data_IF_114808203559
#
_entry.id   IF_114808203559
#
_cell.length_a   1.000
_cell.length_b   1.000
_cell.length_c   1.000
_cell.angle_alpha   90.00
_cell.angle_beta   90.00
_cell.angle_gamma   90.00
#
_symmetry.space_group_name_H-M   'P 1'
#
loop_
_entity.id
_entity.type
_entity.pdbx_description
1 polymer ?
#
# COMPACT_ATOMS: atom_id res chain seq x y z
N UNK A 1 -133.57 3.43 -87.59
CA UNK A 1 -133.40 4.41 -88.35
C UNK A 1 -132.26 3.68 -89.43
N UNK A 2 -132.20 4.63 -90.69
CA UNK A 2 -131.35 4.44 -91.38
C UNK A 2 -129.75 4.65 -91.23
N UNK A 3 -128.72 4.65 -91.32
CA UNK A 3 -127.29 5.45 -91.21
C UNK A 3 -126.90 6.00 -92.96
N UNK A 4 -125.86 6.34 -92.99
CA UNK A 4 -125.91 6.98 -94.38
C UNK A 4 -124.42 5.79 -94.22
N UNK A 5 -123.92 5.22 -95.55
CA UNK A 5 -122.54 4.66 -95.69
C UNK A 5 -121.51 5.37 -95.59
N UNK A 6 -120.64 4.77 -95.20
CA UNK A 6 -119.32 5.87 -95.07
C UNK A 6 -117.98 5.00 -95.64
N UNK A 7 -117.80 5.16 -96.87
CA UNK A 7 -116.66 4.32 -97.45
C UNK A 7 -115.41 4.74 -96.89
N UNK A 8 -114.30 4.14 -96.84
CA UNK A 8 -112.70 4.66 -96.73
C UNK A 8 -112.22 5.22 -97.58
N UNK A 9 -112.37 6.75 -98.25
CA UNK A 9 -112.25 7.02 -100.12
C UNK A 9 -111.98 8.52 -99.28
N UNK A 10 -111.15 8.91 -99.72
CA UNK A 10 -111.18 10.78 -99.96
C UNK A 10 -111.29 11.40 -100.98
N UNK A 11 -112.79 11.72 -100.82
CA UNK A 11 -113.38 12.49 -101.69
C UNK A 11 -113.35 13.97 -101.86
N UNK A 12 -112.97 14.31 -103.20
CA UNK A 12 -112.29 15.80 -103.45
C UNK A 12 -113.38 16.64 -102.72
N UNK A 13 -114.05 17.14 -102.65
CA UNK A 13 -115.02 18.25 -102.20
C UNK A 13 -116.17 17.74 -101.27
N UNK A 14 -116.80 18.72 -100.78
CA UNK A 14 -118.41 18.14 -100.12
C UNK A 14 -118.98 19.38 -100.91
N UNK A 15 -120.21 18.61 -101.29
CA UNK A 15 -121.23 19.00 -102.50
C UNK A 15 -122.01 20.27 -101.35
N UNK A 16 -122.51 21.23 -102.80
CA UNK A 16 -123.20 22.47 -102.10
C UNK A 16 -125.10 22.28 -102.42
N UNK A 17 -125.48 22.13 -101.61
CA UNK A 17 -126.84 22.10 -101.44
C UNK A 17 -127.41 23.14 -102.77
N UNK A 18 -127.98 23.14 -103.60
CA UNK A 18 -129.02 24.41 -104.22
C UNK A 18 -130.16 24.64 -104.33
N UNK A 19 -130.83 25.85 -104.05
CA UNK A 19 -131.89 26.33 -104.44
C UNK A 19 -132.92 25.59 -104.99
N UNK A 20 -132.40 24.81 -106.02
CA UNK A 20 -133.57 24.06 -106.71
C UNK A 20 -133.32 22.78 -106.98
N UNK A 21 -132.75 22.27 -105.88
CA UNK A 21 -132.46 20.58 -105.16
C UNK A 21 -133.74 20.37 -104.73
N UNK A 22 -134.20 19.31 -104.81
CA UNK A 22 -135.32 18.14 -104.95
C UNK A 22 -135.11 18.00 -102.96
N UNK A 23 -135.85 17.99 -102.47
CA UNK A 23 -135.83 17.64 -100.80
C UNK A 23 -136.27 16.37 -100.99
N UNK A 24 -134.51 15.17 -101.39
CA UNK A 24 -134.79 14.14 -101.21
C UNK A 24 -133.87 13.48 -99.93
N UNK A 25 -134.27 13.01 -99.27
CA UNK A 25 -133.69 11.85 -98.60
C UNK A 25 -133.14 10.46 -98.80
N UNK A 26 -132.95 9.62 -98.01
CA UNK A 26 -131.99 8.36 -98.31
C UNK A 26 -130.66 8.79 -98.87
N UNK A 27 -130.21 7.01 -98.90
CA UNK A 27 -128.46 7.30 -99.00
C UNK A 27 -127.95 7.65 -100.20
N UNK A 28 -128.51 7.89 -101.91
CA UNK A 28 -128.85 8.48 -102.86
C UNK A 28 -129.24 9.93 -103.10
N UNK A 29 -129.94 10.44 -101.47
CA UNK A 29 -130.84 11.49 -101.74
C UNK A 29 -129.60 12.81 -101.13
N UNK A 30 -130.03 13.89 -102.12
CA UNK A 30 -128.93 14.32 -102.82
C UNK A 30 -128.71 15.68 -101.24
N UNK A 31 -129.70 15.77 -100.41
CA UNK A 31 -129.92 16.04 -98.74
C UNK A 31 -128.97 15.59 -97.88
N UNK A 32 -128.66 13.85 -98.17
CA UNK A 32 -127.30 13.46 -97.52
C UNK A 32 -126.06 13.28 -98.21
N UNK A 33 -125.99 13.91 -99.12
CA UNK A 33 -124.46 13.70 -100.27
C UNK A 33 -123.37 14.11 -99.25
N UNK A 34 -123.75 15.73 -99.17
CA UNK A 34 -122.28 16.51 -97.98
C UNK A 34 -122.24 15.66 -96.62
N UNK A 35 -123.18 15.18 -95.86
CA UNK A 35 -122.93 14.46 -94.45
C UNK A 35 -121.96 12.95 -95.15
N UNK A 36 -122.97 12.41 -96.17
CA UNK A 36 -121.70 10.94 -96.66
C UNK A 36 -120.16 11.46 -97.14
N UNK A 37 -120.01 12.72 -97.71
CA UNK A 37 -118.35 12.56 -97.99
C UNK A 37 -117.90 13.40 -97.41
N UNK A 38 -117.77 14.05 -96.19
CA UNK A 38 -117.50 14.33 -94.79
C UNK A 38 -117.09 13.29 -93.83
N UNK A 39 -117.85 12.31 -93.69
CA UNK A 39 -117.46 10.84 -92.89
C UNK A 39 -116.71 9.93 -93.84
N UNK A 40 -116.75 9.64 -95.58
CA UNK A 40 -116.06 8.72 -95.47
C UNK A 40 -114.38 10.05 -95.42
N UNK A 41 -113.76 10.95 -95.54
CA UNK A 41 -112.85 11.44 -95.62
C UNK A 41 -112.34 11.26 -94.00
N UNK A 42 -112.90 11.80 -92.86
CA UNK A 42 -112.99 11.32 -91.57
C UNK A 42 -112.23 9.66 -91.65
N UNK A 43 -113.12 8.79 -91.92
CA UNK A 43 -112.51 7.20 -91.46
C UNK A 43 -111.14 7.11 -92.45
N UNK A 44 -110.86 7.65 -93.62
CA UNK A 44 -109.91 7.53 -94.16
C UNK A 44 -108.79 8.16 -93.08
N UNK A 45 -108.51 9.52 -92.93
CA UNK A 45 -107.78 9.79 -91.97
C UNK A 45 -107.49 8.70 -90.73
N UNK A 46 -108.51 8.87 -90.27
CA UNK A 46 -108.39 7.63 -89.22
C UNK A 46 -107.67 6.25 -89.42
N UNK A 47 -107.64 5.64 -90.68
CA UNK A 47 -106.53 4.27 -91.07
C UNK A 47 -105.32 5.23 -90.88
N UNK A 48 -104.96 5.77 -92.24
CA UNK A 48 -103.98 6.62 -92.26
C UNK A 48 -102.90 6.31 -90.47
N UNK A 49 -104.13 7.50 -89.73
CA UNK A 49 -102.72 7.46 -88.38
C UNK A 49 -103.00 5.92 -87.38
N UNK A 50 -103.98 5.01 -87.41
CA UNK A 50 -103.84 3.76 -87.15
C UNK A 50 -102.29 3.38 -87.83
N UNK A 51 -102.20 2.94 -89.00
CA UNK A 51 -100.78 2.48 -89.39
C UNK A 51 -100.08 3.18 -89.20
N UNK A 52 -99.84 4.55 -88.64
CA UNK A 52 -98.43 5.32 -87.88
C UNK A 52 -98.50 4.51 -86.41
N UNK A 53 -99.61 4.49 -85.84
CA UNK A 53 -99.65 3.95 -84.15
C UNK A 53 -99.31 2.60 -84.10
N UNK A 54 -99.39 2.03 -85.37
CA UNK A 54 -99.37 0.53 -85.05
C UNK A 54 -97.75 -0.10 -85.68
N UNK A 55 -97.49 1.06 -86.64
CA UNK A 55 -95.73 1.42 -86.52
C UNK A 55 -95.40 0.57 -88.34
N UNK A 56 -96.87 0.12 -88.65
CA UNK A 56 -96.52 -0.45 -90.49
C UNK A 56 -96.42 0.50 -91.10
N UNK A 57 -96.37 2.01 -90.96
CA UNK A 57 -96.26 3.22 -91.44
C UNK A 57 -94.86 4.22 -90.95
N UNK A 58 -93.48 3.12 -91.48
CA UNK A 58 -92.42 4.43 -91.06
C UNK A 58 -92.42 5.79 -91.28
N UNK A 59 -92.37 7.12 -90.71
CA UNK A 59 -92.28 8.05 -90.53
C UNK A 59 -90.88 8.64 -90.54
N UNK A 60 -90.39 9.60 -91.73
CA UNK A 60 -89.38 10.57 -91.76
C UNK A 60 -88.08 9.46 -91.21
N UNK A 61 -87.11 10.69 -90.70
CA UNK A 61 -86.05 10.35 -89.89
C UNK A 61 -85.75 9.74 -89.13
N UNK A 62 -87.29 8.29 -88.24
CA UNK A 62 -87.14 7.45 -87.87
C UNK A 62 -86.44 6.09 -88.26
N UNK A 63 -86.82 6.30 -89.66
CA UNK A 63 -86.29 5.02 -90.70
C UNK A 63 -84.67 4.58 -90.51
N UNK A 64 -83.81 5.91 -90.34
CA UNK A 64 -82.46 5.63 -90.13
C UNK A 64 -81.92 4.52 -88.99
N UNK A 65 -82.89 4.49 -87.63
CA UNK A 65 -82.75 3.21 -87.25
C UNK A 65 -83.56 1.90 -86.96
N UNK A 66 -84.70 2.31 -87.92
CA UNK A 66 -84.92 0.89 -88.32
C UNK A 66 -83.32 -0.53 -88.93
N UNK A 67 -82.21 0.22 -88.57
CA UNK A 67 -81.07 -0.16 -89.62
C UNK A 67 -80.33 -0.43 -87.78
N UNK A 68 -79.49 -1.41 -87.16
CA UNK A 68 -78.88 -1.35 -85.83
C UNK A 68 -77.69 -0.39 -86.30
N UNK A 69 -77.20 0.79 -85.43
CA UNK A 69 -75.87 1.38 -85.49
C UNK A 69 -75.05 0.91 -84.47
N UNK A 70 -73.81 0.71 -84.63
CA UNK A 70 -72.29 0.27 -83.82
C UNK A 70 -71.70 1.12 -83.17
N UNK A 71 -72.01 0.99 -81.77
CA UNK A 71 -70.79 2.22 -81.20
C UNK A 71 -70.15 1.54 -80.64
N UNK A 72 -68.88 2.01 -80.96
CA UNK A 72 -67.53 1.69 -80.47
C UNK A 72 -66.34 2.43 -79.75
N UNK A 73 -65.74 2.18 -78.82
CA UNK A 73 -64.64 2.34 -78.02
C UNK A 73 -63.15 2.30 -78.59
N UNK A 74 -62.32 2.94 -78.54
CA UNK A 74 -61.13 2.85 -79.55
C UNK A 74 -59.91 3.27 -78.37
N UNK A 75 -58.54 2.78 -78.55
CA UNK A 75 -57.36 3.29 -77.45
C UNK A 75 -57.41 2.53 -76.24
N UNK A 76 -56.94 3.17 -74.86
CA UNK A 76 -56.55 2.55 -74.37
C UNK A 76 -57.93 1.00 -73.43
N UNK A 77 -58.92 1.25 -73.66
CA UNK A 77 -59.89 0.41 -73.71
C UNK A 77 -60.40 0.12 -74.94
N UNK A 78 -60.96 -0.99 -75.00
CA UNK A 78 -61.55 -1.54 -76.08
C UNK A 78 -63.48 -2.29 -75.66
N UNK A 79 -64.22 -1.78 -76.66
CA UNK A 79 -65.05 -2.74 -76.36
C UNK A 79 -66.19 -1.85 -77.62
N UNK A 80 -67.64 -2.56 -77.87
CA UNK A 80 -68.95 -2.27 -78.69
C UNK A 80 -69.87 -2.42 -78.42
N UNK A 81 -71.27 -2.07 -78.85
CA UNK A 81 -72.40 -2.49 -78.72
C UNK A 81 -73.21 -2.00 -79.49
N UNK A 82 -74.60 -2.60 -80.40
CA UNK A 82 -75.10 -2.47 -81.36
C UNK A 82 -76.42 -1.41 -80.46
N UNK A 83 -76.93 -0.64 -81.58
CA UNK A 83 -78.23 -0.01 -81.11
C UNK A 83 -79.13 0.54 -82.31
N UNK A 84 -80.71 0.08 -81.86
CA UNK A 84 -81.72 0.20 -82.73
C UNK A 84 -82.99 1.37 -82.11
N UNK A 85 -82.97 1.41 -80.85
CA UNK A 85 -83.91 2.23 -80.14
C UNK A 85 -84.85 1.54 -79.62
N UNK A 86 -84.57 0.30 -79.69
CA UNK A 86 -85.78 -0.67 -79.19
C UNK A 86 -85.22 -1.16 -77.43
N UNK A 87 -83.99 -0.79 -77.17
CA UNK A 87 -83.78 -1.12 -75.68
C UNK A 87 -82.26 0.35 -75.28
N UNK A 88 -81.86 -0.09 -74.04
CA UNK A 88 -80.69 0.17 -74.17
C UNK A 88 -78.89 -0.74 -74.11
N UNK A 89 -78.80 -0.23 -74.53
CA UNK A 89 -77.15 -1.07 -74.98
C UNK A 89 -75.96 -0.74 -73.84
N UNK A 90 -75.48 -2.04 -73.32
CA UNK A 90 -74.53 -1.82 -72.35
C UNK A 90 -72.83 -1.99 -72.99
N UNK A 91 -71.77 -1.17 -73.17
CA UNK A 91 -70.57 -1.59 -73.63
C UNK A 91 -69.61 -2.05 -72.15
N UNK A 92 -69.23 -2.93 -72.66
CA UNK A 92 -68.29 -3.56 -72.04
C UNK A 92 -67.31 -3.38 -72.53
N UNK A 93 -66.34 -3.00 -71.23
CA UNK A 93 -65.09 -2.62 -71.43
C UNK A 93 -63.88 -3.46 -70.27
N UNK A 94 -63.19 -4.29 -70.38
CA UNK A 94 -61.96 -4.92 -70.17
C UNK A 94 -61.01 -4.36 -69.92
N UNK A 95 -60.52 -4.25 -69.05
CA UNK A 95 -58.97 -3.65 -68.45
C UNK A 95 -57.41 -4.65 -68.87
N UNK A 96 -56.71 -4.05 -70.00
CA UNK A 96 -56.19 -5.22 -70.30
C UNK A 96 -54.98 -5.63 -68.43
N UNK A 97 -54.62 -6.80 -68.94
CA UNK A 97 -53.32 -7.24 -68.03
C UNK A 97 -51.86 -6.37 -67.85
N UNK A 98 -51.72 -5.97 -66.81
CA UNK A 98 -50.49 -5.60 -66.66
C UNK A 98 -49.04 -5.78 -67.63
N UNK A 99 -49.06 -7.13 -67.68
CA UNK A 99 -48.10 -7.79 -67.96
C UNK A 99 -47.03 -8.66 -66.84
N UNK A 100 -47.19 -7.99 -65.92
CA UNK A 100 -46.63 -8.53 -64.58
C UNK A 100 -47.57 -9.08 -63.78
N UNK A 101 -46.66 -10.40 -63.43
CA UNK A 101 -47.06 -11.83 -62.74
C UNK A 101 -47.81 -11.19 -61.56
N UNK A 102 -49.23 -11.98 -61.15
CA UNK A 102 -49.07 -11.22 -59.43
C UNK A 102 -48.70 -11.81 -58.20
N UNK A 103 -47.77 -10.76 -57.47
CA UNK A 103 -47.05 -10.97 -56.31
C UNK A 103 -47.01 -9.65 -56.05
N UNK A 104 -46.04 -10.23 -54.38
CA UNK A 104 -45.43 -8.98 -53.73
C UNK A 104 -44.21 -8.71 -54.42
N UNK A 105 -43.39 -7.25 -54.63
CA UNK A 105 -42.16 -7.22 -54.95
C UNK A 105 -41.88 -5.79 -54.17
N UNK A 106 -40.33 -5.99 -54.21
CA UNK A 106 -39.96 -4.95 -53.05
C UNK A 106 -39.28 -3.87 -53.84
N UNK A 107 -39.65 -3.86 -55.64
CA UNK A 107 -39.18 -2.76 -56.35
C UNK A 107 -40.05 -2.72 -57.30
N UNK A 108 -40.49 -1.70 -57.97
CA UNK A 108 -41.56 -2.07 -58.68
C UNK A 108 -40.92 -1.25 -60.10
N UNK A 109 -41.05 -1.27 -61.55
CA UNK A 109 -40.44 -0.50 -62.77
C UNK A 109 -42.15 -0.07 -62.74
N UNK A 110 -42.82 1.36 -63.34
CA UNK A 110 -43.92 1.89 -63.53
C UNK A 110 -43.44 2.81 -65.57
N UNK A 111 -44.88 2.58 -66.07
CA UNK A 111 -44.77 3.53 -67.36
C UNK A 111 -45.29 4.78 -67.06
N UNK A 112 -44.79 5.74 -68.06
CA UNK A 112 -45.46 7.13 -68.09
C UNK A 112 -47.01 7.43 -67.60
N UNK A 113 -47.54 6.20 -67.66
CA UNK A 113 -49.33 6.27 -67.02
C UNK A 113 -49.13 5.81 -65.64
N UNK A 114 -48.03 4.92 -65.04
CA UNK A 114 -48.08 4.70 -63.85
C UNK A 114 -48.54 2.94 -63.48
N UNK A 115 -48.67 2.60 -64.70
CA UNK A 115 -49.14 1.82 -64.60
C UNK A 115 -47.58 0.39 -64.48
N UNK A 116 -47.55 -0.53 -63.33
CA UNK A 116 -46.62 -1.33 -63.16
C UNK A 116 -46.49 -2.38 -64.31
N UNK A 117 -45.24 -1.91 -64.95
CA UNK A 117 -44.34 -3.42 -66.38
C UNK A 117 -43.54 -4.60 -65.61
N UNK A 118 -43.00 -4.31 -64.42
CA UNK A 118 -41.51 -4.60 -63.89
C UNK A 118 -41.99 -5.01 -62.24
N UNK A 119 -41.15 -6.56 -61.78
CA UNK A 119 -40.92 -5.77 -60.28
C UNK A 119 -39.72 -6.92 -60.00
N UNK A 120 -39.04 -6.31 -59.04
CA UNK A 120 -37.80 -7.11 -58.47
C UNK A 120 -37.11 -7.40 -57.18
N UNK A 121 -36.76 -8.28 -56.88
CA UNK A 121 -35.79 -8.38 -55.18
C UNK A 121 -35.60 -7.18 -55.16
N UNK A 122 -35.05 -6.79 -53.76
CA UNK A 122 -34.12 -6.12 -53.22
C UNK A 122 -32.55 -7.34 -53.32
N UNK A 123 -31.33 -6.58 -53.35
CA UNK A 123 -30.36 -6.86 -53.71
C UNK A 123 -29.47 -5.90 -53.12
N UNK A 124 -28.25 -6.42 -52.51
CA UNK A 124 -27.19 -5.89 -52.01
C UNK A 124 -26.62 -4.63 -52.83
N UNK A 125 -26.59 -4.34 -53.90
CA UNK A 125 -26.13 -2.99 -54.20
C UNK A 125 -27.59 -1.80 -54.50
N UNK A 126 -28.68 -2.27 -54.11
CA UNK A 126 -29.96 -1.39 -53.62
C UNK A 126 -29.68 -1.03 -52.38
N UNK A 127 -28.64 -0.98 -51.50
CA UNK A 127 -28.44 -1.27 -49.95
C UNK A 127 -27.49 -0.29 -49.80
N UNK A 128 -27.67 0.92 -50.39
CA UNK A 128 -26.17 2.60 -50.30
C UNK A 128 -25.64 2.28 -48.57
N UNK A 129 -24.51 2.76 -49.08
CA UNK A 129 -23.72 3.15 -47.49
C UNK A 129 -24.66 2.99 -46.41
N UNK A 130 -24.57 2.69 -45.61
CA UNK A 130 -25.55 2.84 -44.09
C UNK A 130 -24.71 2.98 -42.91
N UNK A 131 -24.23 3.92 -42.73
CA UNK A 131 -24.25 5.15 -41.10
C UNK A 131 -24.91 4.42 -40.29
N UNK A 132 -23.54 4.69 -38.93
CA UNK A 132 -24.22 4.17 -37.68
C UNK A 132 -25.86 4.88 -37.29
N UNK A 133 -25.79 6.15 -37.49
CA UNK A 133 -26.95 6.84 -36.88
C UNK A 133 -28.33 6.11 -37.78
N UNK A 134 -28.15 5.39 -39.05
CA UNK A 134 -29.47 4.88 -39.41
C UNK A 134 -29.56 3.52 -39.02
N UNK A 135 -29.07 2.76 -37.99
CA UNK A 135 -28.99 1.95 -37.36
C UNK A 135 -29.48 1.49 -36.18
N UNK A 136 -30.55 1.33 -35.97
CA UNK A 136 -31.54 2.29 -34.94
C UNK A 136 -32.08 0.28 -33.70
N UNK A 137 -31.77 -0.31 -34.50
CA UNK A 137 -32.04 -1.89 -33.43
C UNK A 137 -31.01 -3.02 -34.18
N UNK A 138 -30.57 -3.73 -33.26
CA UNK A 138 -29.75 -5.28 -33.82
C UNK A 138 -28.33 -4.46 -33.40
N UNK A 139 -28.01 -4.17 -32.96
CA UNK A 139 -26.62 -3.16 -32.75
C UNK A 139 -26.12 -4.17 -31.83
N UNK A 140 -24.18 -4.62 -31.76
CA UNK A 140 -23.68 -5.67 -30.92
C UNK A 140 -23.50 -4.88 -29.73
N UNK A 141 -23.56 -5.63 -28.63
CA UNK A 141 -23.68 -5.42 -26.88
C UNK A 141 -21.98 -5.36 -26.63
N UNK A 142 -21.44 -6.25 -27.35
CA UNK A 142 -19.87 -6.19 -26.93
C UNK A 142 -18.95 -6.12 -28.33
N UNK A 143 -17.60 -5.63 -27.90
CA UNK A 143 -16.63 -5.34 -28.91
C UNK A 143 -16.46 -6.57 -30.23
N UNK A 144 -16.35 -7.52 -29.85
CA UNK A 144 -17.02 -9.11 -30.53
C UNK A 144 -17.64 -8.88 -31.52
N UNK A 145 -18.82 -8.78 -31.02
CA UNK A 145 -19.96 -8.26 -32.05
C UNK A 145 -20.05 -7.44 -33.13
N UNK A 146 -18.75 -6.42 -32.70
CA UNK A 146 -18.64 -4.71 -33.30
C UNK A 146 -17.88 -5.58 -34.17
N UNK A 147 -17.09 -6.79 -34.42
CA UNK A 147 -16.18 -7.51 -35.36
C UNK A 147 -14.58 -6.65 -35.03
N UNK A 148 -14.34 -6.31 -33.54
CA UNK A 148 -12.99 -5.86 -32.96
C UNK A 148 -12.07 -6.87 -32.89
N UNK A 149 -11.40 -7.37 -33.04
CA UNK A 149 -10.71 -8.13 -32.78
C UNK A 149 -8.55 -8.17 -32.61
N UNK A 150 -9.09 -6.55 -32.45
CA UNK A 150 -7.56 -5.89 -32.19
C UNK A 150 -7.39 -4.54 -31.96
N UNK A 151 -6.46 -4.05 -31.67
CA UNK A 151 -6.67 -2.12 -31.94
C UNK A 151 -5.53 -1.44 -31.25
N UNK A 152 -5.08 -0.18 -31.52
CA UNK A 152 -4.49 0.44 -30.77
C UNK A 152 -5.76 1.95 -30.24
N UNK A 153 -6.04 1.81 -29.14
CA UNK A 153 -6.98 3.09 -28.65
C UNK A 153 -6.00 4.17 -28.34
N UNK A 154 -6.68 5.28 -28.90
CA UNK A 154 -6.06 6.95 -28.90
C UNK A 154 -6.94 7.16 -27.40
N UNK A 155 -5.89 7.85 -26.72
CA UNK A 155 -6.52 9.07 -25.80
C UNK A 155 -6.44 7.97 -24.24
N UNK A 156 -7.77 8.35 -23.81
CA UNK A 156 -8.28 7.69 -22.23
C UNK A 156 -9.00 6.29 -22.16
N UNK A 157 -9.00 4.99 -21.78
CA UNK A 157 -9.69 3.82 -21.48
C UNK A 157 -10.81 4.57 -20.12
N UNK A 158 -11.76 5.23 -20.26
CA UNK A 158 -12.79 4.80 -19.01
C UNK A 158 -13.76 3.58 -18.60
N UNK A 159 -13.69 2.83 -17.83
CA UNK A 159 -14.30 1.94 -17.20
C UNK A 159 -15.24 2.53 -16.33
N UNK A 160 -16.40 2.92 -16.85
CA UNK A 160 -17.23 2.89 -15.72
C UNK A 160 -18.68 1.90 -15.74
N UNK A 161 -18.19 1.23 -13.91
CA UNK A 161 -19.02 0.28 -13.57
C UNK A 161 -18.36 -1.51 -13.90
N UNK A 162 -17.28 -1.03 -14.26
CA UNK A 162 -16.34 -2.49 -14.29
C UNK A 162 -15.51 -2.73 -12.90
N UNK A 163 -15.21 -4.17 -12.90
CA UNK A 163 -14.62 -4.88 -12.08
C UNK A 163 -13.25 -5.35 -11.68
N UNK A 164 -12.91 -5.51 -13.14
CA UNK A 164 -12.21 -6.30 -13.93
C UNK A 164 -11.45 -5.80 -15.13
N UNK A 165 -10.26 -5.47 -15.37
CA UNK A 165 -9.43 -6.13 -16.16
C UNK A 165 -9.05 -7.49 -16.56
N UNK A 166 -9.29 -8.14 -17.42
CA UNK A 166 -8.97 -9.53 -17.80
C UNK A 166 -7.70 -9.67 -19.01
N UNK A 167 -7.01 -9.67 -18.62
CA UNK A 167 -5.51 -9.57 -19.85
C UNK A 167 -5.05 -11.61 -19.96
N UNK A 168 -5.70 -12.22 -20.92
CA UNK A 168 -5.43 -13.82 -21.54
C UNK A 168 -4.01 -13.82 -22.43
N UNK A 169 -3.19 -14.66 -22.30
CA UNK A 169 -2.48 -15.62 -22.85
C UNK A 169 -2.78 -15.58 -24.47
N UNK A 170 -2.73 -15.56 -25.55
CA UNK A 170 -2.31 -16.18 -26.75
C UNK A 170 -2.06 -17.57 -26.49
N UNK A 171 -2.16 -18.44 -27.20
CA UNK A 171 -1.96 -19.99 -26.87
C UNK A 171 -0.71 -20.16 -26.85
N UNK A 172 0.06 -19.81 -27.40
CA UNK A 172 1.61 -19.13 -27.42
C UNK A 172 2.14 -19.60 -25.96
N UNK A 173 3.76 -20.43 -25.68
CA UNK A 173 4.09 -21.42 -24.98
C UNK A 173 4.54 -19.89 -23.55
N UNK A 174 4.93 -18.96 -23.93
CA UNK A 174 5.07 -17.95 -23.23
C UNK A 174 4.38 -16.33 -23.69
N UNK A 175 4.27 -15.18 -22.72
CA UNK A 175 3.67 -14.10 -23.01
C UNK A 175 3.68 -13.43 -22.00
N UNK A 176 4.15 -11.84 -21.71
CA UNK A 176 4.12 -11.06 -20.44
C UNK A 176 3.34 -10.01 -21.06
N UNK A 177 1.79 -10.60 -20.59
CA UNK A 177 0.98 -10.18 -20.48
C UNK A 177 0.81 -8.35 -19.37
N UNK A 178 -0.03 -7.79 -19.86
CA UNK A 178 0.32 -6.36 -19.10
C UNK A 178 -0.17 -4.49 -19.50
N UNK A 179 0.26 -3.36 -18.74
CA UNK A 179 -0.08 -2.41 -19.15
C UNK A 179 1.37 -2.21 -19.40
N UNK A 180 1.99 -1.76 -20.54
CA UNK A 180 3.25 -1.15 -20.75
C UNK A 180 3.41 -0.12 -21.35
N UNK A 181 4.40 0.88 -20.76
CA UNK A 181 4.49 1.97 -21.50
C UNK A 181 5.49 1.43 -23.03
N UNK A 182 5.01 1.90 -24.15
CA UNK A 182 5.91 1.66 -25.01
C UNK A 182 6.25 2.85 -25.97
N UNK A 183 7.49 2.72 -26.92
CA UNK A 183 7.69 4.02 -27.55
C UNK A 183 6.88 4.05 -28.50
N UNK A 184 6.47 5.35 -28.73
CA UNK A 184 5.94 5.73 -29.98
C UNK A 184 6.20 5.12 -30.43
N UNK A 185 7.52 5.37 -31.70
CA UNK A 185 8.28 4.96 -32.86
C UNK A 185 8.54 3.29 -31.88
N UNK A 186 7.79 2.11 -32.73
CA UNK A 186 8.47 1.22 -32.67
C UNK A 186 7.95 0.20 -32.00
N UNK A 187 6.76 0.63 -30.66
CA UNK A 187 6.11 -0.14 -29.93
C UNK A 187 6.98 -1.05 -29.10
N UNK A 188 8.35 -0.81 -28.77
CA UNK A 188 9.32 -1.17 -27.92
C UNK A 188 8.60 -0.58 -26.64
N UNK A 189 8.68 -1.78 -25.67
CA UNK A 189 8.62 -1.74 -24.09
C UNK A 189 9.79 -1.28 -23.75
N UNK A 190 9.23 0.38 -22.58
CA UNK A 190 9.88 0.66 -21.97
C UNK A 190 9.76 0.19 -20.55
N UNK A 191 8.41 0.05 -19.94
CA UNK A 191 8.31 -0.60 -18.55
C UNK A 191 7.09 -0.50 -18.65
N UNK A 192 6.22 -0.95 -17.12
CA UNK A 192 4.87 -1.21 -16.93
C UNK A 192 4.69 -2.34 -15.97
N UNK A 193 3.49 -2.50 -16.07
CA UNK A 193 3.22 -3.95 -14.87
C UNK A 193 2.59 -4.87 -14.98
N UNK A 194 2.57 -6.52 -14.85
CA UNK A 194 1.70 -7.33 -15.55
C UNK A 194 2.13 -8.37 -15.13
N UNK A 195 1.78 -9.32 -15.70
CA UNK A 195 2.29 -10.85 -15.53
C UNK A 195 3.19 -11.66 -16.42
N UNK A 196 3.90 -12.18 -16.29
CA UNK A 196 4.65 -13.41 -17.48
C UNK A 196 4.33 -14.71 -16.97
N UNK A 197 4.08 -15.43 -17.55
CA UNK A 197 3.15 -17.00 -17.81
C UNK A 197 3.29 -17.39 -18.96
N UNK A 198 2.66 -18.62 -19.16
CA UNK A 198 2.06 -19.32 -19.89
C UNK A 198 0.54 -19.05 -20.21
N UNK A 199 -0.56 -20.01 -20.73
CA UNK A 199 -1.91 -20.00 -20.43
C UNK A 199 -2.44 -20.63 -19.15
N UNK A 200 -1.31 -21.78 -17.95
CA UNK A 200 -1.73 -21.95 -17.23
C UNK A 200 -1.00 -22.16 -16.38
N UNK A 201 -0.12 -21.12 -16.26
CA UNK A 201 0.63 -20.34 -14.97
C UNK A 201 1.19 -19.25 -15.02
N UNK A 202 1.15 -18.16 -14.00
CA UNK A 202 2.15 -17.15 -14.02
C UNK A 202 3.34 -17.30 -13.16
N UNK A 203 4.55 -17.00 -14.01
CA UNK A 203 5.79 -17.77 -13.14
C UNK A 203 6.25 -15.75 -12.31
N UNK A 204 5.83 -14.79 -13.00
CA UNK A 204 6.65 -13.52 -12.77
C UNK A 204 5.08 -12.12 -12.67
N UNK A 205 5.23 -11.55 -11.31
CA UNK A 205 4.10 -10.46 -11.30
C UNK A 205 5.62 -9.20 -11.52
N UNK A 206 4.95 -8.39 -12.28
CA UNK A 206 5.97 -7.18 -12.23
C UNK A 206 5.62 -6.03 -12.19
N UNK A 207 6.38 -4.89 -11.69
CA UNK A 207 6.52 -3.41 -11.97
C UNK A 207 7.42 -3.37 -12.10
N UNK A 208 8.50 -2.59 -13.28
CA UNK A 208 9.08 -2.73 -13.62
C UNK A 208 9.50 -1.80 -15.03
N UNK A 209 11.10 -1.09 -14.97
CA UNK A 209 11.12 -0.01 -15.88
C UNK A 209 12.65 -1.04 -16.89
N UNK A 210 11.95 -1.30 -17.77
CA UNK A 210 13.08 -2.15 -18.83
C UNK A 210 11.91 -2.23 -19.88
N UNK A 211 13.13 -3.13 -21.44
CA UNK A 211 12.47 -3.76 -22.42
C UNK A 211 11.97 -4.96 -22.20
N UNK A 212 11.78 -5.51 -21.01
CA UNK A 212 11.83 -7.04 -20.25
C UNK A 212 11.28 -6.78 -18.75
N UNK A 213 10.55 -5.97 -18.99
CA UNK A 213 10.09 -5.60 -17.26
C UNK A 213 10.14 -6.48 -16.14
N UNK A 214 9.82 -8.13 -16.96
CA UNK A 214 9.41 -9.07 -16.00
C UNK A 214 10.43 -10.12 -15.74
N UNK A 215 11.81 -9.40 -16.39
CA UNK A 215 13.02 -10.42 -16.07
C UNK A 215 14.24 -9.60 -15.45
N UNK A 216 14.50 -8.36 -16.35
CA UNK A 216 15.75 -7.34 -15.56
C UNK A 216 15.43 -5.84 -15.53
N UNK A 217 15.82 -4.76 -14.99
CA UNK A 217 15.84 -3.55 -14.85
C UNK A 217 15.13 -3.05 -13.62
N UNK A 218 14.80 -1.84 -13.12
CA UNK A 218 14.66 -1.43 -11.99
C UNK A 218 13.06 -1.40 -11.57
N UNK A 219 12.69 -2.20 -10.48
CA UNK A 219 11.45 -2.11 -10.20
C UNK A 219 11.36 -3.63 -9.16
N UNK A 220 9.66 -4.04 -9.17
CA UNK A 220 9.35 -4.96 -8.13
C UNK A 220 9.12 -6.22 -9.04
N UNK A 221 9.64 -7.78 -9.06
CA UNK A 221 9.27 -8.83 -9.53
C UNK A 221 9.02 -9.71 -7.91
N UNK A 222 7.72 -10.29 -8.22
CA UNK A 222 7.39 -10.98 -7.52
C UNK A 222 7.18 -12.88 -7.91
N UNK A 223 8.11 -13.52 -7.93
CA UNK A 223 8.15 -14.87 -8.11
C UNK A 223 7.68 -16.09 -7.18
N UNK A 224 8.18 -17.25 -7.47
CA UNK A 224 7.68 -18.41 -6.53
C UNK A 224 8.66 -18.89 -5.80
N UNK A 225 9.92 -17.78 -5.64
CA UNK A 225 10.83 -17.56 -4.75
C UNK A 225 11.39 -16.77 -4.07
N UNK A 226 10.26 -15.54 -4.42
CA UNK A 226 10.32 -14.59 -3.45
C UNK A 226 9.92 -13.07 -4.17
N UNK A 227 9.95 -12.39 -4.07
CA UNK A 227 10.00 -10.84 -3.75
C UNK A 227 11.73 -9.70 -3.95
N UNK A 228 11.81 -9.83 -5.58
CA UNK A 228 12.90 -9.17 -6.06
C UNK A 228 12.70 -7.65 -6.28
N UNK A 229 12.97 -6.84 -5.57
CA UNK A 229 13.53 -5.60 -5.73
C UNK A 229 14.96 -5.03 -6.60
N UNK A 230 14.30 -4.34 -7.53
CA UNK A 230 15.95 -4.16 -8.09
C UNK A 230 16.21 -2.25 -8.41
N UNK A 231 17.07 -2.19 -7.72
CA UNK A 231 17.33 -0.07 -7.76
C UNK A 231 17.34 0.15 -6.31
N UNK A 232 17.53 1.44 -5.88
CA UNK A 232 17.57 1.95 -4.59
C UNK A 232 16.53 2.33 -4.28
N UNK A 233 16.14 1.84 -2.67
CA UNK A 233 15.16 2.18 -2.42
C UNK A 233 14.75 3.21 -1.41
N UNK A 234 14.44 4.00 -1.85
CA UNK A 234 14.29 5.04 -0.80
C UNK A 234 13.04 4.65 0.49
N UNK A 235 13.17 4.10 1.36
CA UNK A 235 11.97 3.76 2.24
C UNK A 235 12.29 5.44 3.31
N UNK A 236 11.04 5.13 3.71
CA UNK A 236 11.62 5.85 5.14
C UNK A 236 11.14 4.71 6.16
N UNK A 237 12.74 4.96 6.81
CA UNK A 237 13.04 3.75 7.53
C UNK A 237 12.39 2.61 8.62
N UNK A 238 11.19 3.50 8.90
CA UNK A 238 9.91 2.94 9.78
C UNK A 238 9.19 2.20 9.20
N UNK A 239 9.39 1.57 8.35
CA UNK A 239 8.20 0.79 7.24
C UNK A 239 8.59 -0.52 6.91
N UNK A 240 10.48 -0.84 7.21
CA UNK A 240 10.96 -2.39 7.17
C UNK A 240 11.12 -2.64 8.70
N UNK A 241 10.09 -3.77 8.80
CA UNK A 241 9.99 -4.58 9.94
C UNK A 241 10.42 -6.09 10.19
N UNK A 242 10.84 -6.66 10.90
CA UNK A 242 11.03 -7.99 10.84
C UNK A 242 12.52 -8.58 9.95
N UNK A 243 13.37 -7.41 9.12
CA UNK A 243 14.32 -7.85 8.05
C UNK A 243 15.53 -8.43 9.09
N UNK A 244 15.70 -9.75 8.84
CA UNK A 244 17.00 -10.33 9.42
C UNK A 244 18.29 -9.87 8.98
N UNK A 245 18.73 -9.62 10.37
CA UNK A 245 19.89 -8.62 10.20
C UNK A 245 21.01 -9.87 9.20
N UNK A 246 21.15 -11.09 9.43
CA UNK A 246 22.13 -11.82 8.62
C UNK A 246 22.14 -11.34 6.98
N UNK A 247 20.69 -10.96 6.67
CA UNK A 247 20.26 -10.97 5.23
C UNK A 247 20.72 -9.59 5.15
N UNK A 248 21.14 -8.73 5.24
CA UNK A 248 21.42 -7.17 5.20
C UNK A 248 23.00 -7.76 5.04
N UNK A 249 23.91 -7.38 3.92
CA UNK A 249 24.63 -7.24 3.43
C UNK A 249 25.39 -5.98 3.22
N UNK A 250 26.74 -5.99 3.52
CA UNK A 250 27.16 -4.37 3.61
C UNK A 250 27.00 -3.77 5.18
N UNK A 251 26.98 -4.37 5.68
CA UNK A 251 26.34 -3.74 7.36
C UNK A 251 27.71 -3.09 7.73
N UNK A 252 28.16 -1.93 9.02
CA UNK A 252 29.00 -1.65 9.01
C UNK A 252 29.64 -2.37 9.88
N UNK A 253 31.03 -2.37 10.41
CA UNK A 253 31.58 -3.66 10.86
C UNK A 253 32.39 -2.95 11.98
N UNK A 254 31.65 -1.68 12.66
CA UNK A 254 32.17 -1.21 13.80
C UNK A 254 30.71 -0.36 14.46
N UNK A 255 30.77 0.14 15.98
CA UNK A 255 29.70 0.33 16.57
C UNK A 255 29.54 2.06 15.77
N UNK A 256 30.32 2.89 15.55
CA UNK A 256 30.40 3.70 15.30
C UNK A 256 29.31 4.34 13.53
N UNK A 257 29.76 2.94 12.57
CA UNK A 257 29.35 2.74 11.89
C UNK A 257 27.49 2.42 11.35
N UNK A 258 27.24 1.59 12.95
CA UNK A 258 25.68 1.78 12.96
C UNK A 258 25.24 2.99 13.75
N UNK A 259 26.06 3.92 13.87
CA UNK A 259 25.17 5.58 14.72
C UNK A 259 25.79 5.29 15.50
N UNK A 260 26.38 4.41 16.19
CA UNK A 260 26.65 4.25 18.14
C UNK A 260 28.21 4.86 18.05
N UNK A 261 28.24 6.08 18.59
CA UNK A 261 29.27 6.41 18.97
C UNK A 261 29.85 6.16 20.57
N UNK A 262 31.27 5.99 20.88
CA UNK A 262 32.15 6.08 21.80
C UNK A 262 31.82 7.06 22.79
N UNK A 263 31.95 7.31 24.10
CA UNK A 263 32.25 7.70 25.09
C UNK A 263 33.16 9.06 24.62
N UNK A 264 33.39 10.42 24.95
CA UNK A 264 34.43 10.98 24.97
C UNK A 264 35.31 10.92 26.21
N UNK A 265 36.17 11.20 26.91
CA UNK A 265 36.86 11.49 27.75
C UNK A 265 36.50 12.22 29.37
N UNK A 266 35.81 13.16 28.90
CA UNK A 266 34.99 13.64 29.88
C UNK A 266 34.16 12.79 30.06
N UNK A 267 33.17 12.59 29.78
CA UNK A 267 32.14 11.67 29.88
C UNK A 267 32.55 10.17 30.41
N UNK A 268 33.73 9.98 29.78
CA UNK A 268 34.33 8.78 30.65
C UNK A 268 34.78 9.03 32.10
N UNK A 269 35.08 10.17 32.58
CA UNK A 269 35.58 10.02 33.71
C UNK A 269 34.74 10.61 34.94
N UNK A 270 33.27 11.64 33.79
CA UNK A 270 31.96 11.83 34.91
C UNK A 270 31.22 10.72 35.21
N UNK A 271 31.25 9.29 34.34
CA UNK A 271 30.30 8.23 34.55
C UNK A 271 28.83 8.48 34.87
N UNK A 272 28.39 9.75 34.45
CA UNK A 272 26.69 10.21 34.43
C UNK A 272 25.89 9.29 33.14
N UNK A 273 26.40 8.96 31.85
CA UNK A 273 26.09 8.72 31.05
C UNK A 273 25.77 7.12 30.69
N UNK A 274 24.64 6.66 30.49
CA UNK A 274 24.47 5.22 30.64
C UNK A 274 24.25 4.41 29.28
N UNK A 275 24.62 5.25 28.28
CA UNK A 275 23.94 4.58 26.48
C UNK A 275 25.35 5.67 25.99
N UNK A 276 26.33 5.45 26.21
CA UNK A 276 27.19 5.53 25.59
C UNK A 276 28.22 4.40 25.88
N UNK A 277 28.62 3.55 25.08
CA UNK A 277 30.35 2.15 24.94
C UNK A 277 31.25 2.95 25.16
N UNK A 278 31.72 2.54 25.94
CA UNK A 278 33.39 2.63 26.33
C UNK A 278 34.08 2.17 25.82
N UNK A 279 35.57 2.53 24.96
CA UNK A 279 36.33 1.80 24.31
C UNK A 279 37.43 0.92 25.49
N UNK A 280 38.32 0.82 25.40
CA UNK A 280 39.62 0.13 26.18
C UNK A 280 40.26 1.53 26.87
N UNK A 281 40.48 2.52 25.82
CA UNK A 281 41.31 4.08 26.76
C UNK A 281 40.40 4.60 27.14
N UNK A 282 39.01 4.68 26.91
CA UNK A 282 38.06 5.14 28.09
C UNK A 282 38.24 4.88 28.86
N UNK A 283 38.03 3.54 29.42
CA UNK A 283 38.20 2.22 30.68
C UNK A 283 39.66 2.56 31.11
N UNK A 284 40.69 2.70 30.83
CA UNK A 284 41.68 2.99 31.14
C UNK A 284 42.14 4.40 32.22
N UNK A 285 41.53 5.51 30.85
CA UNK A 285 41.28 6.95 31.47
C UNK A 285 40.52 7.27 32.70
N UNK A 286 39.55 6.60 32.76
CA UNK A 286 38.55 7.02 33.91
C UNK A 286 38.83 5.64 34.98
N UNK A 287 39.73 5.21 34.99
CA UNK A 287 40.23 4.50 36.17
C UNK A 287 41.63 5.34 36.38
N UNK A 288 42.48 5.69 35.44
CA UNK A 288 43.16 6.56 36.50
C UNK A 288 43.11 7.90 36.80
N UNK A 289 41.56 8.55 36.34
CA UNK A 289 41.30 9.59 37.03
C UNK A 289 41.15 9.18 37.89
N UNK A 290 40.76 7.98 38.74
CA UNK A 290 40.30 8.10 39.79
C UNK A 290 41.09 7.30 40.91
N UNK A 291 41.91 7.20 40.28
CA UNK A 291 43.33 6.34 40.99
C UNK A 291 44.72 7.53 41.63
N UNK A 292 44.09 7.92 42.58
CA UNK A 292 44.62 8.96 42.93
C UNK A 292 45.66 8.68 44.94
N UNK A 293 46.31 9.67 44.80
CA UNK A 293 47.76 9.47 45.78
C UNK A 293 46.54 9.72 47.29
N UNK A 294 46.53 8.46 48.01
CA UNK A 294 45.77 9.02 49.43
C UNK A 294 46.42 9.94 50.23
N UNK A 295 45.57 11.14 50.56
CA UNK A 295 45.94 11.92 51.23
C UNK A 295 45.36 12.08 52.83
N UNK A 296 45.62 13.01 53.94
CA UNK A 296 44.32 12.98 54.84
C UNK A 296 43.15 13.40 54.66
N UNK A 297 42.67 14.03 53.89
CA UNK A 297 41.70 14.51 53.17
C UNK A 297 40.47 13.77 52.41
N UNK A 298 41.59 12.96 51.10
CA UNK A 298 41.29 12.48 50.39
C UNK A 298 41.30 10.68 50.42
N UNK A 299 40.45 9.85 49.88
CA UNK A 299 40.89 8.29 49.84
C UNK A 299 41.07 8.17 48.44
N UNK A 300 42.20 6.97 48.51
CA UNK A 300 43.28 7.07 47.37
C UNK A 300 44.43 5.73 47.67
N UNK A 301 44.88 5.67 46.88
CA UNK A 301 45.92 4.54 47.36
C UNK A 301 47.45 5.42 47.46
N UNK A 302 48.01 4.43 48.77
CA UNK A 302 49.39 4.51 49.37
C UNK A 302 50.20 3.42 49.34
N UNK A 303 51.35 3.68 49.18
CA UNK A 303 52.61 2.84 48.93
C UNK A 303 52.63 2.67 50.46
N UNK A 304 53.29 1.28 50.81
CA UNK A 304 53.49 0.63 51.88
C UNK A 304 55.07 1.38 52.44
N UNK A 305 54.89 2.15 53.70
CA UNK A 305 56.56 2.70 54.12
C UNK A 305 57.90 1.80 53.62
N UNK A 306 58.78 2.17 53.47
CA UNK A 306 59.96 1.84 53.97
C UNK A 306 60.55 2.10 55.17
N UNK A 307 61.33 1.08 55.64
CA UNK A 307 62.05 0.49 57.66
C UNK A 307 62.63 2.41 57.45
N UNK A 308 63.28 2.88 56.85
CA UNK A 308 63.74 4.38 56.70
C UNK A 308 63.00 5.31 56.60
N UNK A 309 61.93 5.23 55.92
CA UNK A 309 60.51 6.33 56.09
C UNK A 309 59.91 6.15 57.52
N UNK A 310 59.46 5.14 57.92
CA UNK A 310 59.46 4.51 59.81
C UNK A 310 60.03 5.15 60.05
N UNK A 311 61.37 5.13 60.30
CA UNK A 311 62.31 5.76 61.31
C UNK A 311 62.29 6.95 61.04
N UNK A 312 62.20 8.07 59.87
CA UNK A 312 62.57 9.15 60.06
C UNK A 312 61.54 9.98 60.08
N UNK A 313 60.14 9.35 60.38
CA UNK A 313 58.82 10.03 60.85
C UNK A 313 58.55 11.22 60.14
N UNK A 314 58.60 11.44 58.88
CA UNK A 314 58.67 12.45 58.08
C UNK A 314 57.29 12.14 56.94
N UNK A 315 57.35 11.30 56.31
CA UNK A 315 56.36 10.71 55.30
C UNK A 315 54.68 10.63 55.24
N UNK A 316 53.89 11.32 55.00
CA UNK A 316 52.51 10.99 55.28
C UNK A 316 52.05 10.10 53.93
N UNK A 317 52.58 10.53 52.84
CA UNK A 317 52.29 9.91 51.75
C UNK A 317 52.26 7.99 51.63
N UNK A 318 52.68 7.38 52.63
CA UNK A 318 52.64 6.11 52.99
C UNK A 318 52.01 5.61 54.74
N UNK A 319 51.59 4.26 54.51
CA UNK A 319 51.16 3.34 54.97
C UNK A 319 52.32 2.32 55.89
N UNK A 320 51.97 2.66 57.48
CA UNK A 320 53.09 1.91 58.30
C UNK A 320 51.84 0.53 57.95
N UNK A 321 53.66 -0.43 58.33
CA UNK A 321 52.60 -2.07 58.43
C UNK A 321 52.97 -2.39 59.93
N UNK A 322 51.89 -3.43 60.69
CA UNK A 322 52.17 -4.02 62.12
C UNK A 322 53.51 -4.33 62.05
N UNK A 323 54.02 -4.73 61.32
CA UNK A 323 55.78 -5.40 61.19
C UNK A 323 56.34 -4.42 61.18
N UNK A 324 56.18 -3.27 61.04
CA UNK A 324 56.98 -1.78 60.73
C UNK A 324 56.89 -0.92 62.48
N UNK A 325 55.36 -1.33 62.66
CA UNK A 325 55.18 -0.57 64.11
C UNK A 325 55.78 -1.54 65.23
N UNK A 326 55.74 -2.80 65.19
CA UNK A 326 56.37 -3.67 66.43
C UNK A 326 57.95 -3.66 66.11
N UNK A 327 58.41 -3.34 64.97
CA UNK A 327 59.68 -3.08 65.16
C UNK A 327 60.82 -2.37 65.79
N UNK A 328 61.36 -2.94 66.91
CA UNK A 328 62.17 -2.36 67.73
C UNK A 328 61.38 -2.66 69.00
N UNK A 329 60.27 -2.66 69.05
CA UNK A 329 59.57 -2.60 70.75
C UNK A 329 59.72 -4.65 70.97
N UNK A 330 60.94 -4.52 72.09
CA UNK A 330 60.95 -5.75 72.45
C UNK A 330 61.15 -5.90 74.37
N UNK A 331 60.39 -6.91 74.97
CA UNK A 331 59.65 -7.06 76.67
C UNK A 331 60.38 -8.13 76.88
N UNK A 332 60.96 -8.11 78.64
CA UNK A 332 60.99 -9.47 78.83
C UNK A 332 60.86 -8.94 80.40
N UNK A 333 59.36 -9.91 80.50
CA UNK A 333 58.91 -9.38 82.11
C UNK A 333 58.81 -10.65 82.58
N UNK A 334 60.14 -10.09 83.64
CA UNK A 334 60.64 -11.14 84.60
C UNK A 334 60.96 -10.03 85.65
N UNK A 335 61.90 -11.15 86.87
CA UNK A 335 62.17 -10.33 88.04
C UNK A 335 63.48 -9.52 87.63
N UNK A 336 64.15 -10.05 86.55
CA UNK A 336 65.25 -9.85 86.36
C UNK A 336 64.88 -9.10 84.51
N UNK A 337 64.57 -8.14 84.06
CA UNK A 337 63.92 -7.78 83.01
C UNK A 337 63.96 -6.68 82.28
N UNK A 338 63.62 -6.19 80.88
CA UNK A 338 63.39 -5.15 80.32
C UNK A 338 62.76 -4.88 79.88
N UNK A 339 62.43 -3.55 79.02
CA UNK A 339 61.20 -2.64 78.06
C UNK A 339 62.49 -2.17 76.89
N UNK A 340 62.66 -2.30 75.51
CA UNK A 340 63.30 -2.12 74.62
C UNK A 340 62.19 -1.36 73.93
N UNK A 341 62.26 0.08 73.78
CA UNK A 341 61.36 0.90 72.68
C UNK A 341 62.32 1.23 71.19
N UNK A 342 61.45 1.20 70.35
CA UNK A 342 61.58 1.39 68.98
C UNK A 342 62.62 2.51 68.72
N UNK A 343 63.17 2.86 67.80
CA UNK A 343 63.94 3.24 67.39
C UNK A 343 63.85 4.82 67.24
N UNK A 344 62.64 4.80 66.26
CA UNK A 344 61.43 5.63 65.80
C UNK A 344 60.81 6.25 67.45
N UNK A 345 60.60 6.29 68.50
CA UNK A 345 60.52 6.60 69.62
C UNK A 345 61.63 6.96 70.67
N UNK A 346 62.69 6.71 69.74
CA UNK A 346 64.20 7.58 70.63
C UNK A 346 65.06 6.37 71.06
N UNK A 347 64.74 5.33 71.14
CA UNK A 347 65.37 3.50 71.37
C UNK A 347 65.84 3.39 72.43
N UNK A 348 64.74 4.15 73.54
CA UNK A 348 64.97 3.91 75.19
C UNK A 348 64.84 2.34 75.70
N UNK A 349 65.77 2.24 76.65
CA UNK A 349 65.56 0.84 77.02
C UNK A 349 66.30 0.79 78.56
N UNK A 350 64.62 0.38 79.12
CA UNK A 350 64.50 0.24 80.93
C UNK A 350 65.04 -1.55 81.35
N UNK A 351 66.01 -1.67 82.30
CA UNK A 351 66.27 -2.82 81.83
C UNK A 351 66.21 -2.57 83.90
N UNK A 352 66.13 -4.09 84.79
CA UNK A 352 65.49 -4.01 85.78
C UNK A 352 66.54 -5.59 86.49
N UNK A 353 66.39 -5.62 87.75
CA UNK A 353 67.09 -6.93 88.18
C UNK A 353 66.97 -6.74 89.61
N UNK A 354 67.70 -8.30 89.84
CA UNK A 354 67.87 -8.95 91.28
C UNK A 354 68.90 -9.18 91.53
N UNK A 355 70.52 -8.65 92.22
CA UNK A 355 71.79 -9.09 92.28
C UNK A 355 71.35 -9.96 93.88
N UNK A 356 71.42 -11.18 93.69
CA UNK A 356 71.28 -12.28 94.85
C UNK A 356 72.53 -12.72 95.06
N UNK A 357 72.90 -12.66 96.83
CA UNK A 357 74.35 -13.08 97.39
C UNK A 357 75.38 -12.48 96.95
N UNK A 358 75.03 -10.82 97.38
CA UNK A 358 75.82 -9.28 97.40
C UNK A 358 76.31 -10.33 98.39
N UNK A 359 77.88 -10.13 98.53
CA UNK A 359 78.24 -10.38 100.02
C UNK A 359 78.49 -9.18 101.09
N UNK A 360 78.63 -9.68 102.49
CA UNK A 360 78.39 -8.44 103.19
C UNK A 360 79.67 -7.62 103.57
N UNK A 361 79.59 -6.61 103.92
CA UNK A 361 80.75 -5.61 104.55
C UNK A 361 81.32 -6.58 106.14
N UNK A 362 82.82 -6.04 105.96
CA UNK A 362 83.36 -6.86 107.34
C UNK A 362 83.96 -5.64 107.70
N UNK A 363 83.48 -4.64 107.57
CA UNK A 363 84.13 -3.10 108.50
C UNK A 363 83.40 -2.15 108.19
N UNK A 364 83.35 -0.97 109.52
CA UNK A 364 82.05 0.31 109.34
C UNK A 364 82.80 1.19 109.00
N UNK A 365 82.47 1.68 107.85
CA UNK A 365 83.13 3.22 107.74
C UNK A 365 84.00 3.61 106.81
N UNK A 366 84.09 3.69 105.65
CA UNK A 366 85.86 4.25 105.11
C UNK A 366 86.13 2.98 104.30
N UNK A 367 86.07 1.32 104.18
CA UNK A 367 86.57 1.02 103.69
C UNK A 367 85.47 0.27 102.51
N UNK A 368 85.92 -0.14 100.89
CA UNK A 368 85.59 -0.16 100.04
C UNK A 368 84.65 -2.03 100.23
N UNK A 369 83.13 -1.71 100.30
CA UNK A 369 82.22 -3.18 100.26
C UNK A 369 82.33 -4.23 99.24
N UNK A 370 82.05 -5.22 100.08
CA UNK A 370 82.53 -6.59 98.50
C UNK A 370 81.51 -5.82 97.05
N UNK A 371 82.05 -6.32 96.23
CA UNK A 371 81.15 -6.18 94.94
C UNK A 371 80.93 -7.30 94.20
N UNK A 372 80.09 -6.90 93.38
CA UNK A 372 79.17 -8.34 92.18
C UNK A 372 79.32 -7.78 91.09
N UNK A 373 79.79 -8.70 90.32
CA UNK A 373 79.05 -8.22 88.58
C UNK A 373 78.53 -9.05 88.07
N UNK A 374 76.89 -7.82 87.57
CA UNK A 374 75.74 -8.91 86.88
C UNK A 374 75.77 -7.86 85.55
N UNK A 375 75.54 -9.10 84.46
CA UNK A 375 74.93 -9.07 83.26
C UNK A 375 73.66 -7.97 83.17
N UNK A 376 73.24 -7.49 82.50
CA UNK A 376 72.59 -6.76 81.85
C UNK A 376 71.53 -7.93 81.71
N UNK A 377 70.15 -7.82 81.20
CA UNK A 377 69.26 -8.94 80.01
C UNK A 377 69.62 -8.69 78.82
N UNK A 378 70.06 -7.02 78.37
CA UNK A 378 70.80 -7.15 76.87
C UNK A 378 71.39 -5.98 77.26
N UNK A 379 72.08 -5.79 76.11
CA UNK A 379 72.86 -4.82 76.08
C UNK A 379 72.88 -3.83 75.79
N UNK A 380 73.13 -2.09 76.38
CA UNK A 380 72.71 -1.38 76.06
C UNK A 380 73.69 -0.71 74.38
N UNK A 381 72.59 -0.90 72.88
CA UNK A 381 73.60 -0.50 72.07
C UNK A 381 74.72 0.55 71.67
N UNK A 382 74.00 1.59 72.36
CA UNK A 382 75.26 2.85 72.13
C UNK A 382 75.30 3.21 74.01
N UNK A 383 74.46 3.17 74.90
CA UNK A 383 74.87 4.01 75.80
C UNK A 383 74.23 3.99 77.18
N UNK A 384 74.72 2.94 78.29
CA UNK A 384 74.04 3.38 79.49
C UNK A 384 74.09 4.68 80.16
N UNK A 385 72.78 5.45 80.69
CA UNK A 385 72.36 6.39 80.90
C UNK A 385 72.67 6.79 82.77
N UNK A 386 71.83 5.67 83.42
CA UNK A 386 71.97 5.88 84.80
C UNK A 386 71.33 4.36 85.14
N UNK A 387 72.09 4.41 86.95
CA UNK A 387 71.85 3.27 87.44
C UNK A 387 71.39 3.57 88.62
N UNK A 388 70.35 2.83 89.07
CA UNK A 388 69.96 3.11 90.76
C UNK A 388 70.18 1.70 90.97
N UNK A 389 70.66 1.73 92.94
CA UNK A 389 70.28 0.63 93.51
C UNK A 389 69.90 1.21 94.88
N UNK A 390 69.34 -0.29 94.99
CA UNK A 390 68.48 -0.22 96.54
C UNK A 390 68.56 -1.87 97.27
N UNK A 391 68.84 -1.90 98.51
CA UNK A 391 68.53 -3.19 99.21
C UNK A 391 67.33 -3.74 98.81
N UNK A 392 67.10 -5.13 98.67
CA UNK A 392 65.85 -5.86 98.01
C UNK A 392 66.09 -6.49 99.37
N UNK A 393 65.07 -6.51 100.75
CA UNK A 393 64.21 -6.81 101.47
C UNK A 393 63.22 -7.31 101.45
N UNK A 394 63.00 -8.73 102.07
CA UNK A 394 61.41 -9.35 101.91
C UNK A 394 60.56 -8.94 103.08
N UNK A 395 61.39 -7.86 103.94
CA UNK A 395 60.77 -7.31 105.58
C UNK A 395 61.43 -6.40 105.97
N UNK A 396 60.66 -4.72 105.96
CA UNK A 396 61.61 -3.86 105.98
C UNK A 396 61.92 -3.43 107.74
N UNK A 397 62.51 -3.25 108.64
CA UNK A 397 62.68 -3.04 109.48
C UNK A 397 64.02 -2.34 110.43
N UNK A 398 64.78 -1.47 110.07
CA UNK A 398 66.00 -1.08 110.38
C UNK A 398 65.65 0.63 110.52
N UNK A 399 66.58 0.88 111.83
CA UNK A 399 66.52 2.11 112.19
C UNK A 399 67.95 3.44 111.01
N UNK A 400 68.63 2.77 110.27
CA UNK A 400 69.55 2.80 109.41
C UNK A 400 69.46 3.24 107.83
N UNK A 401 70.31 4.35 107.25
CA UNK A 401 69.93 4.49 105.47
C UNK A 401 70.77 3.73 105.01
N UNK A 402 70.72 2.78 104.04
CA UNK A 402 71.65 2.08 103.50
C UNK A 402 71.88 2.21 101.99
N UNK A 403 72.56 2.72 101.32
CA UNK A 403 72.72 2.94 99.74
C UNK A 403 73.60 1.94 99.54
N UNK A 404 73.25 0.76 98.51
CA UNK A 404 73.73 0.03 97.72
C UNK A 404 74.57 1.03 96.80
N UNK A 405 75.86 0.53 96.57
CA UNK A 405 76.24 1.32 94.95
C UNK A 405 76.31 0.73 94.07
N UNK A 406 76.46 1.53 92.62
CA UNK A 406 76.00 0.72 91.45
C UNK A 406 77.18 1.37 90.78
N UNK A 407 77.36 0.91 89.13
CA UNK A 407 78.05 1.25 88.06
C UNK A 407 77.94 0.57 86.78
N UNK A 408 77.94 1.24 85.93
CA UNK A 408 78.24 0.32 84.80
C UNK A 408 79.73 0.15 84.57
N UNK A 409 79.97 -1.55 84.32
CA UNK A 409 80.93 -1.61 83.38
C UNK A 409 81.15 -1.38 82.22
N UNK A 410 80.56 -2.07 82.03
CA UNK A 410 80.01 -1.93 80.26
C UNK A 410 78.61 -1.59 79.56
N UNK A 411 78.32 -1.46 78.56
CA UNK A 411 76.94 -1.52 78.24
C UNK A 411 76.00 -2.83 78.32
N UNK A 412 76.69 -4.19 78.95
CA UNK A 412 76.34 -4.99 79.03
C UNK A 412 76.17 -5.68 80.37
N UNK A 413 77.57 -5.36 81.16
CA UNK A 413 77.58 -5.42 82.70
C UNK A 413 77.70 -4.15 83.94
N UNK A 414 76.58 -4.22 85.12
CA UNK A 414 77.05 -3.36 85.92
C UNK A 414 77.85 -3.95 87.28
N UNK A 415 78.33 -3.47 87.91
CA UNK A 415 78.50 -3.94 89.20
C UNK A 415 77.90 -2.98 90.30
N UNK A 416 77.46 -4.19 91.36
CA UNK A 416 76.69 -3.31 92.37
C UNK A 416 77.84 -3.94 93.55
N UNK A 417 77.91 -2.90 94.82
CA UNK A 417 78.77 -2.73 96.05
C UNK A 417 77.69 -3.07 97.33
N UNK A 418 77.40 -3.72 97.99
CA UNK A 418 77.18 -3.83 99.43
C UNK A 418 78.11 -3.32 100.94
N UNK A 419 77.90 -2.18 100.53
CA UNK A 419 78.19 -1.36 101.77
C UNK A 419 77.73 -1.70 103.35
N UNK A 420 76.99 -2.75 103.48
CA UNK A 420 75.96 -2.97 105.08
C UNK A 420 76.62 -4.16 105.17
N UNK A 421 77.29 -3.71 106.75
CA UNK A 421 78.14 -4.70 107.62
C UNK A 421 77.50 -5.75 108.51
N UNK A 422 75.77 -5.51 109.00
CA UNK A 422 74.99 -6.37 108.71
C UNK A 422 74.11 -7.41 108.57
N UNK A 423 73.98 -7.61 107.33
CA UNK A 423 73.79 -8.59 106.63
C UNK A 423 74.15 -8.48 104.65
N UNK A 424 74.70 -9.31 104.37
CA UNK A 424 74.06 -10.16 103.36
C UNK A 424 73.27 -9.85 102.70
N UNK A 425 73.20 -9.40 101.54
CA UNK A 425 71.82 -9.79 100.59
C UNK A 425 71.83 -9.72 99.37
N UNK A 426 70.25 -9.39 98.85
CA UNK A 426 69.79 -8.96 97.42
C UNK A 426 69.94 -7.75 97.30
N UNK A 427 69.92 -6.96 95.88
CA UNK A 427 70.35 -5.88 95.83
C UNK A 427 69.38 -5.56 94.72
N UNK A 428 68.18 -5.02 94.20
CA UNK A 428 67.86 -4.39 93.23
C UNK A 428 68.37 -3.74 92.49
N UNK A 429 68.01 -3.56 91.39
CA UNK A 429 68.59 -2.49 90.43
C UNK A 429 68.10 -2.39 88.93
N UNK A 430 67.73 -0.94 88.98
CA UNK A 430 67.59 -0.82 87.56
C UNK A 430 68.38 0.60 86.64
N UNK A 431 68.60 0.21 85.16
CA UNK A 431 68.67 1.09 84.96
C UNK A 431 68.53 1.58 83.49
N UNK A 432 68.62 2.50 83.09
CA UNK A 432 68.58 3.10 81.51
C UNK A 432 69.59 3.52 80.62
N UNK A 433 69.16 2.88 79.81
CA UNK A 433 70.32 3.42 78.28
C UNK A 433 69.73 3.31 76.84
N UNK A 434 70.12 3.39 76.42
CA UNK A 434 69.61 3.24 74.53
C UNK A 434 70.96 2.86 74.07
#
# INVERSE_FOLDING_TARGET
MADLPEPIEWTPGVYQLETSDPVLGGPEGIDNLQAKQLASRTQWLKDQIEKVISGVTAIGKAVQLATARTFTLSGAATGSASFDGTANANIVVTLANSGVSAGTYTKIQVNAKGLVTGGAALNAIDIPDLGWSKITSGKPTTLDGYGITGGSLTENIRMVGARSIDLMASATTSWAGGLHARTFSGDDILGGFGAWGNNDSVNCLYMGLSSVPWSFGYGVRVQTDGVYISGPLTANGGGLTNVPWGSVVGTPNSLGGYGVGFASQPEAEAGSDTNKPMNALRVFQAIAAKVIQATESALGIARIATQTLVNAGADDTTIVTPKKLRMGFSMLLSSTGYIALPVWLGGLIFQWGIATGVPQATATGGSLGPTRDISLPIAFPTNPLRILASMHFSTMSTPAAFAPGAIFLSTSQIRIQNNYTASAGDIAWFAVGY
#
